data_IF_506255490867
#
_entry.id   IF_506255490867
#
_cell.length_a   1.000
_cell.length_b   1.000
_cell.length_c   1.000
_cell.angle_alpha   90.00
_cell.angle_beta   90.00
_cell.angle_gamma   90.00
#
_symmetry.space_group_name_H-M   'P 1'
#
loop_
_entity.id
_entity.type
_entity.pdbx_description
1 polymer ?
#
# COMPACT_ATOMS: atom_id res chain seq x y z
N UNK A 1 15.37 -8.66 3.87
CA UNK A 1 15.63 -7.09 3.07
C UNK A 1 17.17 -6.68 3.32
N UNK A 2 17.59 -6.17 2.11
CA UNK A 2 18.81 -6.57 1.82
C UNK A 2 19.39 -4.66 1.89
N UNK A 3 20.34 -4.75 2.91
CA UNK A 3 20.33 -3.48 3.69
C UNK A 3 21.18 -2.33 2.77
N UNK A 4 20.37 -1.49 2.36
CA UNK A 4 20.84 0.19 1.03
C UNK A 4 22.12 0.32 1.81
N UNK A 5 23.14 -0.05 1.30
CA UNK A 5 24.14 0.71 1.53
C UNK A 5 23.89 2.44 1.46
N UNK A 6 23.75 2.89 2.79
CA UNK A 6 23.98 4.46 3.37
C UNK A 6 24.76 4.69 3.24
N UNK A 7 25.37 5.80 2.76
CA UNK A 7 27.04 6.91 3.30
C UNK A 7 27.46 5.88 4.85
N UNK A 8 28.47 5.71 4.87
CA UNK A 8 29.35 5.33 5.88
C UNK A 8 28.88 5.55 7.58
N UNK A 9 28.29 4.27 8.73
CA UNK A 9 28.29 5.39 9.56
C UNK A 9 29.14 6.09 10.22
N UNK A 10 28.80 7.31 10.88
CA UNK A 10 29.63 8.26 11.41
C UNK A 10 29.74 9.51 10.58
N UNK A 11 29.09 9.26 9.20
CA UNK A 11 28.87 10.76 8.27
C UNK A 11 27.41 11.43 9.03
N UNK A 12 27.60 13.09 8.64
CA UNK A 12 26.57 14.43 8.79
C UNK A 12 25.17 13.64 8.89
N UNK A 13 25.31 13.03 7.44
CA UNK A 13 23.87 12.34 7.12
C UNK A 13 23.36 11.57 8.22
N UNK A 14 24.55 10.37 8.23
CA UNK A 14 23.39 9.24 8.70
C UNK A 14 23.13 9.62 10.24
N UNK A 15 24.28 10.55 11.12
CA UNK A 15 23.82 10.89 12.09
C UNK A 15 22.70 11.73 12.22
N UNK A 16 22.25 12.84 11.07
CA UNK A 16 20.75 13.30 11.22
C UNK A 16 19.60 12.56 10.42
N UNK A 17 20.15 12.01 9.47
CA UNK A 17 18.89 10.83 8.95
C UNK A 17 18.53 9.80 9.35
N UNK A 18 19.33 8.98 9.82
CA UNK A 18 19.22 7.96 10.57
C UNK A 18 19.08 7.62 11.72
N UNK A 19 19.83 8.42 12.55
CA UNK A 19 20.01 8.59 14.23
C UNK A 19 18.85 9.12 14.77
N UNK A 20 18.66 10.75 14.03
CA UNK A 20 17.89 11.66 14.80
C UNK A 20 16.80 11.56 14.20
N UNK A 21 16.11 10.53 13.39
CA UNK A 21 15.04 10.67 12.13
C UNK A 21 13.65 11.35 13.75
N UNK A 22 13.05 12.46 13.42
CA UNK A 22 11.63 12.56 14.44
C UNK A 22 11.15 11.22 13.83
N UNK A 23 10.58 11.22 13.14
CA UNK A 23 9.67 10.28 12.41
C UNK A 23 10.00 8.48 13.22
N UNK A 24 11.13 8.25 12.62
CA UNK A 24 11.64 6.81 13.01
C UNK A 24 11.28 7.15 14.70
N UNK A 25 11.74 7.50 15.52
CA UNK A 25 12.00 7.90 17.04
C UNK A 25 10.41 7.86 17.59
N UNK A 26 9.72 8.24 16.44
CA UNK A 26 8.13 8.39 16.88
C UNK A 26 7.47 7.39 16.92
N UNK A 27 7.76 6.93 15.62
CA UNK A 27 7.46 5.76 15.30
C UNK A 27 7.86 4.48 16.14
N UNK A 28 8.97 3.99 16.86
CA UNK A 28 9.96 3.44 17.36
C UNK A 28 9.08 3.17 18.66
N UNK A 29 8.74 4.74 19.36
CA UNK A 29 8.00 5.04 20.45
C UNK A 29 6.55 4.29 20.80
N UNK A 30 5.88 4.61 19.20
CA UNK A 30 4.60 3.75 19.04
C UNK A 30 4.51 2.72 19.10
N UNK A 31 5.37 1.81 18.42
CA UNK A 31 5.52 0.22 18.31
C UNK A 31 5.13 -0.57 19.38
N UNK A 32 6.88 0.17 20.45
CA UNK A 32 6.69 -0.62 22.12
C UNK A 32 5.49 0.51 22.70
N UNK A 33 5.21 1.22 23.13
CA UNK A 33 4.22 1.38 23.73
C UNK A 33 3.01 0.92 24.02
N UNK A 34 2.82 0.80 25.02
CA UNK A 34 1.47 -0.27 26.06
C UNK A 34 0.12 0.26 24.97
N UNK A 35 -0.13 1.60 25.16
CA UNK A 35 -0.99 2.14 24.69
C UNK A 35 -0.84 2.83 23.28
N UNK A 36 -0.80 2.93 22.24
CA UNK A 36 -0.83 3.24 20.64
C UNK A 36 -2.30 3.62 20.11
N UNK A 37 -2.59 5.38 19.76
CA UNK A 37 -3.46 5.62 19.51
C UNK A 37 -3.00 6.30 17.79
N UNK A 38 -3.27 6.03 16.76
CA UNK A 38 -2.96 5.95 15.54
C UNK A 38 -4.43 5.92 14.95
N UNK A 39 -4.81 6.62 12.86
CA UNK A 39 -5.48 6.20 12.31
C UNK A 39 -5.53 5.23 11.55
N UNK A 40 -6.57 4.71 10.90
CA UNK A 40 -6.90 3.78 10.01
C UNK A 40 -6.35 3.44 9.37
N UNK A 41 -6.03 4.03 8.13
CA UNK A 41 -4.77 3.69 7.22
C UNK A 41 -3.83 3.38 7.35
N UNK A 42 -2.68 3.98 8.60
CA UNK A 42 -1.63 3.99 8.84
C UNK A 42 -1.17 2.57 9.62
N UNK A 43 -2.50 2.53 10.48
CA UNK A 43 -3.04 0.80 11.32
C UNK A 43 -2.53 -0.22 10.14
N UNK A 44 -3.91 -0.19 8.92
CA UNK A 44 -3.23 -1.48 8.28
C UNK A 44 -2.15 -1.55 7.16
N UNK A 45 -2.05 -0.11 6.78
CA UNK A 45 -0.92 -0.29 6.44
C UNK A 45 0.41 -0.34 6.54
N UNK A 46 0.80 -0.37 7.96
CA UNK A 46 1.76 -0.51 8.65
C UNK A 46 2.06 -2.14 9.32
N UNK A 47 0.92 -2.61 9.16
CA UNK A 47 0.55 -3.92 9.86
C UNK A 47 0.71 -5.18 8.88
N UNK A 48 0.46 -4.31 7.43
CA UNK A 48 -0.19 -5.53 6.65
C UNK A 48 1.16 -5.35 5.47
N UNK A 49 1.86 -4.43 5.22
CA UNK A 49 3.01 -3.89 4.41
C UNK A 49 4.27 -3.82 4.98
N UNK A 50 4.56 -3.36 6.25
CA UNK A 50 5.66 -3.18 6.70
C UNK A 50 6.11 -4.19 8.32
N UNK A 51 4.95 -4.95 8.28
CA UNK A 51 4.62 -5.80 9.51
C UNK A 51 5.11 -5.02 10.63
N UNK A 52 5.24 -4.18 11.13
CA UNK A 52 5.70 -2.95 12.45
C UNK A 52 5.14 -3.12 13.49
N UNK A 53 3.68 -3.38 13.61
CA UNK A 53 2.68 -3.49 14.32
C UNK A 53 2.26 -4.81 14.60
N UNK A 54 2.67 -5.65 15.99
CA UNK A 54 2.36 -6.35 16.50
C UNK A 54 1.07 -6.33 17.19
N UNK A 55 0.20 -7.64 17.47
CA UNK A 55 -1.02 -7.85 17.66
C UNK A 55 -0.65 -7.46 19.31
N UNK A 56 -2.04 -6.63 20.14
CA UNK A 56 -1.88 -6.32 21.03
C UNK A 56 -2.98 -7.11 21.67
N UNK A 57 -3.45 -6.79 23.19
CA UNK A 57 -4.79 -7.75 23.74
C UNK A 57 -5.54 -7.12 23.64
N UNK A 58 -5.67 -5.60 23.59
CA UNK A 58 -7.32 -4.89 23.11
C UNK A 58 -6.91 -4.21 21.66
N UNK A 59 -7.47 -4.00 20.83
CA UNK A 59 -7.84 -3.34 19.68
C UNK A 59 -8.77 -2.58 19.78
N UNK A 60 -9.19 -1.24 20.09
CA UNK A 60 -10.54 -0.67 19.74
C UNK A 60 -10.51 -0.16 18.84
N UNK A 61 -11.32 -0.08 17.75
CA UNK A 61 -11.85 1.03 16.44
C UNK A 61 -12.58 1.57 16.85
N UNK A 62 -12.63 2.90 17.32
CA UNK A 62 -13.95 4.37 17.28
C UNK A 62 -14.00 4.39 15.63
N UNK A 63 -15.13 5.04 15.36
CA UNK A 63 -16.21 5.22 14.27
C UNK A 63 -16.06 3.85 13.33
N UNK A 64 -16.61 2.46 14.01
CA UNK A 64 -16.67 1.50 13.45
C UNK A 64 -17.28 1.14 12.48
N UNK A 65 -18.46 1.73 12.27
CA UNK A 65 -19.13 2.26 10.99
C UNK A 65 -18.56 2.57 9.74
N UNK A 66 -17.14 3.32 9.66
CA UNK A 66 -16.03 2.80 8.73
C UNK A 66 -15.63 1.98 8.23
N UNK A 67 -15.40 1.01 8.80
CA UNK A 67 -14.37 -0.18 8.39
C UNK A 67 -14.67 -0.72 7.42
N UNK A 68 -15.72 -1.16 6.80
CA UNK A 68 -16.24 -2.24 5.84
C UNK A 68 -15.13 -0.93 4.46
N UNK A 69 -15.59 0.05 4.32
CA UNK A 69 -15.13 1.36 3.42
C UNK A 69 -13.46 1.61 3.51
N UNK A 70 -12.73 1.76 4.98
CA UNK A 70 -11.75 1.93 4.62
C UNK A 70 -10.79 0.35 4.35
N UNK A 71 -11.48 -1.02 4.87
CA UNK A 71 -10.77 -1.96 4.24
C UNK A 71 -11.07 -2.34 2.58
N UNK A 72 -12.52 -1.78 2.57
CA UNK A 72 -12.35 -1.62 0.92
C UNK A 72 -11.24 -0.84 -0.22
N UNK A 73 -11.35 -0.10 0.64
CA UNK A 73 -10.18 1.21 -0.25
C UNK A 73 -8.96 0.45 0.13
N UNK A 74 -8.33 -0.29 1.19
CA UNK A 74 -7.11 -0.75 1.39
C UNK A 74 -7.06 -2.17 0.16
N UNK A 75 -7.98 -2.69 -0.15
CA UNK A 75 -7.95 -4.15 -0.54
C UNK A 75 -8.12 -3.86 -2.17
N UNK A 76 -9.15 -2.72 -2.14
CA UNK A 76 -9.29 -2.26 -4.15
C UNK A 76 -7.72 -2.33 -4.64
N UNK A 77 -8.13 -2.79 -5.78
CA UNK A 77 -6.81 -2.32 -7.11
C UNK A 77 -7.32 -1.60 -7.95
N UNK A 78 -6.37 -0.57 -8.15
CA UNK A 78 -6.91 0.01 -9.49
C UNK A 78 -5.37 0.72 -10.29
N UNK A 79 -5.46 0.64 -11.75
CA UNK A 79 -4.08 1.66 -12.27
C UNK A 79 -4.76 2.15 -12.94
N UNK A 80 -4.51 3.78 -13.31
CA UNK A 80 -4.74 4.46 -14.04
C UNK A 80 -2.96 4.88 -14.68
N UNK A 81 -3.74 5.41 -15.79
CA UNK A 81 -2.66 6.07 -17.17
C UNK A 81 -1.94 6.82 -16.77
N UNK A 82 -2.14 7.82 -15.41
CA UNK A 82 -1.00 8.29 -15.26
C UNK A 82 -0.28 7.63 -14.53
N UNK A 83 -0.40 6.69 -13.37
CA UNK A 83 0.48 6.10 -12.82
C UNK A 83 1.43 5.15 -13.78
N UNK A 84 0.55 4.64 -14.20
CA UNK A 84 1.56 3.43 -15.61
C UNK A 84 2.46 4.89 -16.37
N UNK A 85 2.32 5.31 -17.43
CA UNK A 85 3.21 6.90 -17.17
C UNK A 85 4.58 7.11 -16.70
N UNK A 86 3.95 7.31 -15.22
CA UNK A 86 5.01 7.65 -14.30
C UNK A 86 6.87 6.63 -14.42
N UNK A 87 6.09 5.26 -14.64
CA UNK A 87 7.23 3.86 -14.09
C UNK A 87 7.64 3.15 -15.55
N UNK A 88 6.78 3.75 -16.98
CA UNK A 88 6.62 2.91 -18.46
C UNK A 88 6.64 4.14 -19.12
N UNK A 89 7.74 4.12 -20.38
CA UNK A 89 7.94 5.55 -21.37
C UNK A 89 6.59 5.02 -22.46
N UNK A 90 5.60 3.81 -22.81
CA UNK A 90 4.80 3.84 -23.94
C UNK A 90 3.74 3.69 -22.22
N UNK A 91 2.80 4.46 -22.77
CA UNK A 91 1.42 4.09 -22.41
C UNK A 91 0.82 2.82 -22.85
N UNK A 92 -0.36 2.76 -21.96
CA UNK A 92 -0.95 1.28 -21.92
C UNK A 92 -2.31 1.80 -23.08
N UNK A 93 -2.81 1.01 -23.83
CA UNK A 93 -4.15 0.92 -23.80
C UNK A 93 -5.30 -0.03 -23.13
N UNK A 94 -5.75 0.23 -22.05
CA UNK A 94 -6.44 -0.01 -21.03
C UNK A 94 -7.52 -1.04 -21.54
N UNK A 95 -7.84 -2.42 -21.44
CA UNK A 95 -8.94 -2.88 -21.65
C UNK A 95 -10.23 -2.16 -20.92
N UNK A 96 -11.48 -2.52 -21.35
CA UNK A 96 -12.75 -1.76 -21.13
C UNK A 96 -13.55 -2.90 -20.30
N UNK A 97 -13.54 -4.07 -20.47
CA UNK A 97 -14.55 -5.28 -19.49
C UNK A 97 -13.77 -5.79 -18.95
N UNK A 98 -14.39 -6.25 -18.18
CA UNK A 98 -13.71 -6.86 -16.36
C UNK A 98 -12.85 -8.52 -16.87
N UNK A 99 -13.33 -9.49 -17.70
CA UNK A 99 -12.62 -10.46 -18.43
C UNK A 99 -11.16 -10.09 -18.66
N UNK A 100 -11.19 -9.23 -19.65
CA UNK A 100 -10.12 -8.68 -20.38
C UNK A 100 -9.09 -7.06 -19.62
N UNK A 101 -9.82 -6.61 -18.96
CA UNK A 101 -8.86 -6.18 -17.96
C UNK A 101 -7.72 -7.26 -16.76
N UNK A 102 -8.57 -8.37 -16.57
CA UNK A 102 -8.52 -9.32 -15.65
C UNK A 102 -6.90 -9.80 -16.23
N UNK A 103 -7.40 -10.98 -17.68
CA UNK A 103 -6.56 -11.15 -18.17
C UNK A 103 -5.37 -10.52 -19.07
N UNK A 104 -5.45 -9.22 -19.07
CA UNK A 104 -4.20 -8.17 -19.02
C UNK A 104 -3.60 -7.75 -17.76
N UNK A 105 -3.91 -7.81 -16.61
CA UNK A 105 -3.37 -7.53 -15.62
C UNK A 105 -2.27 -8.87 -15.39
N UNK A 106 -2.96 -9.98 -15.58
CA UNK A 106 -2.24 -11.30 -15.32
C UNK A 106 -1.02 -11.28 -15.97
N UNK A 107 -1.38 -11.01 -17.53
CA UNK A 107 -0.31 -11.34 -18.50
C UNK A 107 0.72 -10.52 -18.94
N UNK A 108 0.15 -9.17 -19.01
CA UNK A 108 1.02 -7.89 -19.55
C UNK A 108 1.46 -7.03 -18.47
N UNK A 109 0.60 -6.71 -17.49
CA UNK A 109 0.95 -5.81 -17.06
C UNK A 109 1.92 -6.10 -15.34
N UNK A 110 1.46 -7.04 -14.88
CA UNK A 110 2.07 -7.69 -13.48
C UNK A 110 3.73 -8.25 -14.28
N UNK A 111 3.66 -9.14 -14.87
CA UNK A 111 4.91 -8.93 -15.39
C UNK A 111 5.96 -7.61 -15.83
N UNK A 112 5.06 -6.98 -16.53
CA UNK A 112 6.13 -5.29 -16.97
C UNK A 112 6.82 -4.60 -15.40
N UNK A 113 5.56 -4.91 -14.24
CA UNK A 113 6.07 -4.19 -12.99
C UNK A 113 6.72 -4.62 -12.43
N UNK A 114 6.86 -6.14 -12.34
CA UNK A 114 8.33 -6.87 -12.18
C UNK A 114 9.73 -6.86 -12.56
N UNK A 115 9.74 -6.72 -14.21
CA UNK A 115 10.60 -6.60 -14.79
C UNK A 115 11.31 -5.25 -14.45
N UNK A 116 10.22 -3.99 -14.22
CA UNK A 116 10.84 -3.00 -13.81
C UNK A 116 10.99 -2.65 -12.84
N UNK A 117 10.67 -2.96 -11.75
CA UNK A 117 11.47 -3.35 -10.10
C UNK A 117 12.45 -3.62 -10.37
N UNK A 118 13.06 -5.03 -11.05
CA UNK A 118 14.07 -5.36 -10.82
C UNK A 118 15.25 -4.70 -11.68
N UNK A 119 14.79 -3.72 -12.43
CA UNK A 119 15.77 -2.52 -13.09
C UNK A 119 16.22 -1.45 -12.38
N UNK A 120 14.72 -0.95 -11.41
CA UNK A 120 14.96 -0.20 -10.34
C UNK A 120 15.96 -0.44 -9.53
N UNK A 121 15.63 -1.58 -8.60
CA UNK A 121 16.67 -2.06 -7.75
C UNK A 121 17.92 -2.33 -8.34
N UNK A 122 18.30 -3.01 -9.52
CA UNK A 122 19.79 -2.93 -9.68
C UNK A 122 20.64 -1.44 -10.03
N UNK A 123 19.48 -0.47 -10.26
CA UNK A 123 19.71 0.89 -10.44
C UNK A 123 19.98 1.46 -8.96
N UNK A 124 19.57 0.94 -8.14
CA UNK A 124 19.47 1.26 -6.50
C UNK A 124 20.97 1.18 -6.01
N UNK A 125 21.17 -0.41 -6.55
CA UNK A 125 22.38 -1.28 -5.88
C UNK A 125 23.96 -0.24 -6.42
N UNK A 126 23.38 0.21 -7.91
CA UNK A 126 24.69 0.92 -8.45
C UNK A 126 24.96 2.17 -7.93
N UNK A 127 23.46 3.07 -7.30
CA UNK A 127 23.43 4.12 -6.79
C UNK A 127 24.63 4.61 -6.03
N UNK A 128 25.70 5.69 -5.90
CA UNK A 128 26.37 5.75 -5.27
C UNK A 128 25.88 7.30 -4.26
N UNK A 129 25.75 7.67 -3.18
CA UNK A 129 24.48 8.34 -2.28
C UNK A 129 25.43 9.23 -1.38
N UNK A 130 25.72 10.54 -2.13
CA UNK A 130 26.42 11.51 -1.58
C UNK A 130 25.31 12.16 -1.16
N UNK A 131 25.48 13.87 -0.41
CA UNK A 131 25.03 14.68 -0.25
C UNK A 131 24.27 15.27 -1.18
N UNK A 132 25.26 15.49 -2.77
CA UNK A 132 24.39 15.79 -4.13
C UNK A 132 23.52 15.15 -4.73
N UNK A 133 23.81 14.02 -4.59
CA UNK A 133 22.66 13.03 -4.87
C UNK A 133 21.18 12.46 -4.19
N UNK A 134 21.28 13.38 -2.83
CA UNK A 134 20.08 12.37 -2.07
C UNK A 134 19.14 12.47 -3.06
N UNK A 135 18.40 14.06 -3.16
CA UNK A 135 17.25 14.46 -3.54
C UNK A 135 17.32 13.23 -4.52
N UNK A 136 17.60 12.81 -5.93
CA UNK A 136 17.56 11.86 -6.90
C UNK A 136 17.71 10.47 -6.26
N UNK A 137 18.15 10.03 -4.93
CA UNK A 137 18.01 8.53 -4.13
C UNK A 137 16.97 8.36 -3.93
N UNK A 138 16.08 9.82 -3.13
CA UNK A 138 14.98 9.90 -2.26
C UNK A 138 14.15 9.47 -3.53
N UNK A 139 13.86 10.38 -4.26
CA UNK A 139 13.19 10.23 -5.46
C UNK A 139 12.82 8.14 -6.06
N UNK A 140 14.20 8.17 -6.29
CA UNK A 140 14.43 6.45 -7.01
C UNK A 140 13.41 5.56 -5.87
N UNK A 141 13.77 5.91 -4.77
CA UNK A 141 13.67 4.85 -3.82
C UNK A 141 11.72 4.98 -3.14
N UNK A 142 11.57 6.03 -2.83
CA UNK A 142 10.15 6.57 -3.06
C UNK A 142 8.91 5.82 -3.87
N UNK A 143 9.98 5.71 -5.27
CA UNK A 143 8.81 5.42 -6.24
C UNK A 143 8.96 3.86 -6.64
N UNK A 144 10.08 3.40 -6.32
CA UNK A 144 10.31 1.46 -5.87
C UNK A 144 9.42 1.62 -4.59
N UNK A 145 8.69 1.85 -3.45
CA UNK A 145 8.51 1.96 -3.27
C UNK A 145 6.85 1.58 -3.40
N UNK A 146 6.46 2.86 -3.70
CA UNK A 146 5.18 3.11 -4.59
C UNK A 146 4.24 1.55 -5.57
N UNK A 147 5.88 1.19 -6.19
CA UNK A 147 5.26 -0.11 -7.19
C UNK A 147 5.63 -0.81 -6.66
N UNK A 148 6.34 -1.11 -5.19
CA UNK A 148 6.58 -2.62 -4.83
C UNK A 148 5.00 -2.95 -3.86
N UNK A 149 4.50 -1.49 -3.06
CA UNK A 149 3.05 -1.49 -2.66
C UNK A 149 2.12 -2.17 -3.90
N UNK A 150 2.33 -1.04 -4.86
CA UNK A 150 1.49 -1.87 -5.98
C UNK A 150 1.32 -3.29 -6.51
N UNK A 151 2.61 -3.27 -6.46
CA UNK A 151 2.66 -4.85 -7.36
C UNK A 151 2.26 -6.07 -6.19
N UNK A 152 2.67 -5.61 -5.01
CA UNK A 152 2.08 -6.70 -3.77
C UNK A 152 0.52 -6.92 -3.46
N UNK A 153 -0.37 -5.53 -3.90
CA UNK A 153 -1.84 -5.55 -3.82
C UNK A 153 -2.32 -6.35 -5.50
N UNK A 154 -1.47 -6.07 -6.57
CA UNK A 154 -1.95 -6.88 -7.38
C UNK A 154 -1.91 -8.53 -7.48
N UNK A 155 -1.07 -8.72 -6.83
CA UNK A 155 -0.31 -10.43 -6.33
C UNK A 155 -1.48 -10.86 -5.89
N UNK A 156 -1.77 -10.41 -4.29
CA UNK A 156 -3.00 -10.51 -3.50
C UNK A 156 -4.29 -10.44 -4.39
N UNK A 157 -4.73 -9.83 -4.95
CA UNK A 157 -5.54 -9.62 -6.20
C UNK A 157 -6.01 -10.90 -6.75
N UNK A 158 -4.59 -10.95 -7.67
CA UNK A 158 -4.52 -12.23 -8.58
C UNK A 158 -5.13 -13.25 -8.24
N UNK A 159 -4.63 -13.46 -6.67
CA UNK A 159 -4.54 -15.17 -6.31
C UNK A 159 -5.79 -15.35 -5.14
N UNK A 160 -6.66 -14.09 -5.53
CA UNK A 160 -7.97 -14.11 -4.42
C UNK A 160 -9.21 -13.70 -5.34
N UNK A 161 -8.44 -13.74 -6.49
CA UNK A 161 -10.04 -12.88 -7.72
C UNK A 161 -10.44 -14.01 -8.06
N UNK A 162 -12.08 -14.01 -7.91
CA UNK A 162 -13.38 -14.37 -8.26
C UNK A 162 -14.47 -13.87 -8.96
N UNK A 163 -14.77 -13.65 -9.84
CA UNK A 163 -15.38 -12.63 -11.40
C UNK A 163 -16.62 -12.16 -10.07
N UNK A 164 -17.11 -13.68 -9.13
CA UNK A 164 -18.64 -13.17 -8.76
C UNK A 164 -18.43 -12.11 -7.62
N UNK A 165 -17.20 -12.09 -7.13
CA UNK A 165 -16.80 -11.27 -5.74
C UNK A 165 -16.24 -10.28 -5.79
N UNK A 166 -16.13 -9.48 -7.12
CA UNK A 166 -14.83 -8.42 -7.45
C UNK A 166 -16.12 -7.38 -8.38
N UNK A 167 -16.51 -6.37 -8.01
CA UNK A 167 -16.88 -5.45 -8.97
C UNK A 167 -15.86 -4.44 -9.97
N UNK A 168 -16.05 -4.49 -11.23
CA UNK A 168 -15.39 -3.84 -12.27
C UNK A 168 -15.88 -2.60 -12.47
N UNK A 169 -15.20 -1.59 -12.46
CA UNK A 169 -15.56 -0.41 -12.87
C UNK A 169 -14.35 0.43 -14.02
N UNK A 170 -14.25 0.97 -14.84
CA UNK A 170 -13.91 1.67 -16.00
C UNK A 170 -13.90 3.37 -16.11
N UNK A 171 -13.07 4.03 -15.70
CA UNK A 171 -13.66 5.63 -16.17
C UNK A 171 -12.36 5.77 -16.84
N UNK A 172 -13.30 6.54 -18.05
CA UNK A 172 -12.20 7.16 -18.94
C UNK A 172 -12.88 8.43 -18.67
N UNK A 173 -11.97 9.36 -18.24
CA UNK A 173 -11.96 11.25 -17.47
C UNK A 173 -11.01 11.88 -18.38
N UNK A 174 -12.00 12.75 -19.44
CA UNK A 174 -10.97 14.27 -20.18
C UNK A 174 -10.17 14.53 -19.52
N UNK A 175 -9.14 14.89 -19.99
CA UNK A 175 -8.00 16.05 -19.08
C UNK A 175 -7.25 15.20 -18.25
N UNK A 176 -6.41 15.96 -17.47
CA UNK A 176 -5.45 15.53 -16.48
C UNK A 176 -5.73 13.72 -15.97
N UNK A 177 -6.70 13.78 -15.62
CA UNK A 177 -7.11 12.25 -14.65
C UNK A 177 -6.67 11.03 -16.06
N UNK A 178 -7.46 11.25 -17.04
CA UNK A 178 -6.95 10.13 -18.00
C UNK A 178 -7.85 9.26 -17.48
N UNK A 179 -7.31 7.96 -18.09
CA UNK A 179 -8.10 6.39 -18.19
C UNK A 179 -7.91 5.85 -16.66
N UNK A 180 -9.17 5.45 -16.23
CA UNK A 180 -8.30 4.64 -14.72
C UNK A 180 -9.60 3.26 -14.73
N UNK A 181 -9.20 2.15 -14.24
CA UNK A 181 -10.05 1.05 -13.69
C UNK A 181 -9.88 0.92 -12.26
N UNK A 182 -10.74 -0.13 -11.90
CA UNK A 182 -11.47 -0.93 -10.43
C UNK A 182 -11.51 -1.91 -10.47
N UNK A 183 -10.86 -3.06 -9.63
CA UNK A 183 -11.31 -3.84 -8.91
C UNK A 183 -11.68 -3.54 -7.37
N UNK A 184 -12.93 -3.68 -7.13
CA UNK A 184 -13.57 -3.74 -5.88
C UNK A 184 -14.32 -4.70 -5.11
N UNK A 185 -13.79 -4.90 -4.11
CA UNK A 185 -14.34 -6.54 -3.46
C UNK A 185 -15.89 -6.27 -3.25
N UNK A 186 -16.78 -7.07 -3.45
CA UNK A 186 -18.28 -6.79 -3.25
C UNK A 186 -18.58 -6.97 -1.29
N UNK A 187 -18.02 -7.96 -0.93
CA UNK A 187 -17.87 -8.09 0.10
C UNK A 187 -16.12 -7.97 1.19
N UNK A 188 -16.14 -7.69 2.08
CA UNK A 188 -14.29 -7.56 2.82
C UNK A 188 -14.62 -8.09 3.89
N UNK A 189 -15.61 -9.20 4.26
CA UNK A 189 -15.74 -9.39 5.93
C UNK A 189 -14.00 -11.01 5.89
N UNK A 190 -13.92 -10.98 4.67
CA UNK A 190 -13.11 -12.03 4.77
C UNK A 190 -11.74 -11.41 5.21
N UNK A 191 -11.47 -10.21 4.68
CA UNK A 191 -10.66 -9.57 4.68
C UNK A 191 -10.46 -8.77 5.95
N UNK A 192 -11.42 -8.51 6.63
CA UNK A 192 -11.29 -7.76 8.20
C UNK A 192 -10.30 -8.56 9.31
N UNK A 193 -10.92 -9.90 9.54
CA UNK A 193 -10.19 -10.80 10.06
C UNK A 193 -8.31 -10.87 9.64
N UNK A 194 -8.46 -11.34 8.80
CA UNK A 194 -6.70 -11.32 8.44
C UNK A 194 -6.27 -10.12 8.23
N UNK A 195 -6.57 -8.86 7.95
CA UNK A 195 -5.80 -7.80 7.85
C UNK A 195 -6.10 -6.39 8.57
N UNK A 196 -7.09 -6.71 9.84
CA UNK A 196 -7.18 -6.06 11.10
C UNK A 196 -7.42 -6.54 11.99
N UNK A 197 -8.59 -7.37 12.39
CA UNK A 197 -8.84 -7.96 14.07
C UNK A 197 -7.90 -8.70 14.52
N UNK A 198 -7.17 -9.60 13.23
CA UNK A 198 -5.87 -10.03 14.07
C UNK A 198 -4.56 -9.14 14.90
N UNK A 199 -4.67 -7.88 15.12
CA UNK A 199 -4.46 -7.46 15.90
C UNK A 199 -4.64 -6.91 17.34
N UNK A 200 -5.86 -7.32 17.58
CA UNK A 200 -6.05 -7.70 18.84
C UNK A 200 -6.73 -8.89 18.95
N UNK A 201 -6.05 -9.38 20.20
CA UNK A 201 -6.58 -10.34 20.69
C UNK A 201 -8.34 -10.67 21.25
N UNK A 202 -8.15 -9.04 21.47
CA UNK A 202 -9.78 -8.99 22.06
C UNK A 202 -9.88 -7.34 21.05
N UNK A 203 -11.12 -7.56 20.55
CA UNK A 203 -11.61 -6.08 19.63
C UNK A 203 -13.11 -5.46 20.16
N UNK A 204 -12.90 -4.04 20.39
CA UNK A 204 -14.07 -3.35 20.87
C UNK A 204 -14.13 -2.53 19.64
N UNK A 205 -15.48 -2.18 19.44
CA UNK A 205 -15.99 -1.57 18.12
C UNK A 205 -16.93 -0.71 18.86
N UNK A 206 -16.72 0.79 18.54
CA UNK A 206 -17.41 1.83 19.02
C UNK A 206 -17.51 2.43 17.88
N UNK A 207 -18.95 3.18 18.32
CA UNK A 207 -19.70 4.63 16.69
C UNK A 207 -20.60 5.16 17.40
N UNK A 208 -20.43 6.18 17.45
CA UNK A 208 -22.05 6.79 17.56
C UNK A 208 -23.29 6.92 16.82
N UNK A 209 -22.80 6.26 15.88
CA UNK A 209 -24.10 6.07 14.97
C UNK A 209 -24.59 4.87 14.67
N UNK A 210 -24.17 3.49 16.04
CA UNK A 210 -24.88 1.88 15.92
C UNK A 210 -26.38 2.36 15.78
N UNK A 211 -26.84 2.28 14.49
CA UNK A 211 -28.28 1.98 13.87
C UNK A 211 -28.61 0.69 15.03
N UNK A 212 -29.54 1.35 15.76
CA UNK A 212 -30.60 -0.32 16.53
C UNK A 212 -31.29 -0.96 15.39
N UNK A 213 -31.11 -2.40 15.52
CA UNK A 213 -31.74 -3.24 14.17
C UNK A 213 -33.07 -3.32 14.04
N UNK A 214 -33.76 -2.72 15.56
CA UNK A 214 -35.22 -2.78 15.59
C UNK A 214 -35.82 -1.44 15.20
N UNK A 215 -35.20 -0.85 13.93
CA UNK A 215 -35.81 1.06 13.48
C UNK A 215 -36.23 0.30 11.93
#
# INVERSE_FOLDING_TARGET
>A
QKEIKIEPKGTKFWKNCVMNCGYKKAKTKFIESKLGVTNFPYLITESNLSGGIKPKELLVIDEAHNVESELSKFVEVSVSSRFAKQFFKSGFDFPTTKAKTYAWLRDIYVPKVKTRMKAMEAGIERFNISESSLKEFTKITGQMDLMRSHLSKLNHFLEKYNSDTWLFEYENETGLKGKRFYFKPIDVSSYAESLLFRLGTKVLLMSATILNHDA
#
